data_IF_753377434445
#
_entry.id   IF_753377434445
#
_cell.length_a   1.000
_cell.length_b   1.000
_cell.length_c   1.000
_cell.angle_alpha   90.00
_cell.angle_beta   90.00
_cell.angle_gamma   90.00
#
_symmetry.space_group_name_H-M   'P 1'
#
loop_
_entity.id
_entity.type
_entity.pdbx_description
1 polymer ?
#
# COMPACT_ATOMS: atom_id res chain seq x y z
N UNK A 1 11.54 -58.90 -19.66
CA UNK A 1 11.65 -58.65 -20.28
C UNK A 1 12.85 -58.90 -21.36
N UNK A 2 13.78 -57.93 -21.34
CA UNK A 2 14.92 -57.60 -22.49
C UNK A 2 15.85 -59.00 -21.96
N UNK A 3 15.55 -59.34 -20.67
CA UNK A 3 16.65 -60.34 -20.44
C UNK A 3 15.93 -61.98 -20.76
N UNK A 4 14.71 -62.32 -20.69
CA UNK A 4 13.67 -63.03 -20.95
C UNK A 4 13.73 -63.56 -22.94
N UNK A 5 14.02 -62.57 -23.39
CA UNK A 5 14.59 -62.07 -24.95
C UNK A 5 15.75 -63.22 -25.20
N UNK A 6 16.65 -62.43 -24.13
CA UNK A 6 18.29 -62.88 -24.20
C UNK A 6 18.15 -64.71 -23.69
N UNK A 7 17.33 -64.71 -22.71
CA UNK A 7 17.70 -66.23 -22.46
C UNK A 7 16.93 -66.99 -23.45
N UNK A 8 16.07 -66.85 -24.25
CA UNK A 8 15.62 -67.68 -25.13
C UNK A 8 13.77 -67.76 -24.51
N UNK A 9 13.15 -66.76 -23.71
CA UNK A 9 12.14 -67.68 -23.06
C UNK A 9 11.00 -66.82 -23.37
N UNK A 10 11.44 -65.81 -24.30
CA UNK A 10 10.48 -64.90 -24.84
C UNK A 10 10.72 -64.84 -26.27
N UNK A 11 10.27 -64.51 -27.76
CA UNK A 11 10.55 -64.62 -28.68
C UNK A 11 10.40 -62.53 -29.68
N UNK A 12 9.50 -62.24 -28.55
CA UNK A 12 9.18 -60.92 -29.01
C UNK A 12 8.72 -60.27 -27.72
N UNK A 13 8.45 -59.13 -27.31
CA UNK A 13 8.30 -58.06 -26.07
C UNK A 13 7.15 -56.89 -26.86
N UNK A 14 6.28 -56.74 -26.29
CA UNK A 14 5.32 -55.58 -26.84
C UNK A 14 5.21 -54.92 -25.59
N UNK A 15 6.09 -53.76 -25.24
CA UNK A 15 5.81 -52.71 -24.17
C UNK A 15 6.06 -51.45 -23.97
N UNK A 16 6.00 -51.16 -23.33
CA UNK A 16 6.16 -49.33 -23.21
C UNK A 16 7.81 -49.10 -22.56
N UNK A 17 8.28 -49.58 -24.02
CA UNK A 17 9.65 -49.47 -23.45
C UNK A 17 10.73 -48.63 -24.50
N UNK A 18 11.35 -47.49 -23.97
CA UNK A 18 11.98 -46.64 -24.18
C UNK A 18 13.50 -47.24 -25.09
N UNK A 19 13.62 -46.65 -26.14
CA UNK A 19 14.85 -47.43 -27.17
C UNK A 19 15.89 -46.24 -26.42
N UNK A 20 17.12 -47.09 -26.16
CA UNK A 20 18.34 -46.33 -25.88
C UNK A 20 19.64 -47.27 -26.29
N UNK A 21 20.57 -46.28 -26.55
CA UNK A 21 21.83 -46.94 -26.81
C UNK A 21 22.49 -48.44 -26.39
N UNK A 22 22.71 -48.40 -25.33
CA UNK A 22 22.78 -49.80 -24.46
C UNK A 22 21.51 -51.02 -24.35
N UNK A 23 20.26 -50.83 -24.76
CA UNK A 23 19.16 -51.47 -25.22
C UNK A 23 19.49 -52.17 -26.75
N UNK A 24 19.99 -51.60 -27.81
CA UNK A 24 19.71 -51.51 -28.98
C UNK A 24 21.23 -52.39 -29.29
N UNK A 25 22.47 -52.37 -28.68
CA UNK A 25 23.12 -53.10 -28.22
C UNK A 25 23.46 -54.84 -28.49
N UNK A 26 21.78 -54.88 -27.61
CA UNK A 26 21.66 -56.48 -26.88
C UNK A 26 20.29 -56.68 -27.82
N UNK A 27 19.50 -56.13 -28.25
CA UNK A 27 17.92 -56.70 -28.81
C UNK A 27 17.82 -55.63 -30.18
N UNK A 28 17.45 -56.17 -31.22
CA UNK A 28 16.69 -55.14 -32.12
C UNK A 28 15.43 -54.62 -31.80
N UNK A 29 15.28 -53.48 -31.99
CA UNK A 29 13.70 -52.56 -32.57
C UNK A 29 13.26 -52.10 -33.29
N UNK A 30 12.23 -52.22 -33.42
CA UNK A 30 11.31 -51.82 -34.77
C UNK A 30 11.19 -50.20 -34.63
N UNK A 31 10.81 -49.85 -35.75
CA UNK A 31 10.08 -48.33 -35.90
C UNK A 31 9.76 -47.57 -34.68
N UNK A 32 10.24 -46.71 -34.04
CA UNK A 32 9.18 -45.87 -32.57
C UNK A 32 7.99 -45.77 -33.71
N UNK A 33 6.88 -46.07 -32.72
CA UNK A 33 5.64 -45.53 -32.89
C UNK A 33 4.44 -44.41 -32.47
N UNK A 34 5.73 -44.09 -31.25
CA UNK A 34 5.56 -43.36 -30.74
C UNK A 34 6.66 -42.62 -29.62
N UNK A 35 6.22 -41.08 -29.94
CA UNK A 35 7.31 -40.21 -29.54
C UNK A 35 6.96 -39.56 -28.26
N UNK A 36 7.88 -39.60 -27.32
CA UNK A 36 7.43 -39.31 -26.11
C UNK A 36 8.54 -38.65 -25.29
N UNK A 37 8.60 -37.41 -24.58
CA UNK A 37 9.31 -36.78 -24.13
C UNK A 37 9.23 -36.88 -22.51
N UNK A 38 10.12 -36.62 -21.65
CA UNK A 38 10.14 -35.95 -20.56
C UNK A 38 9.63 -35.01 -20.42
N UNK A 39 8.22 -35.11 -19.13
CA UNK A 39 7.81 -34.25 -18.57
C UNK A 39 7.97 -34.47 -17.42
N UNK A 40 7.26 -33.01 -16.98
CA UNK A 40 7.38 -32.68 -14.73
C UNK A 40 6.20 -32.50 -15.03
N UNK A 41 5.41 -33.35 -13.84
CA UNK A 41 4.08 -33.47 -12.78
C UNK A 41 4.06 -33.00 -12.08
N UNK A 42 3.37 -31.64 -11.57
CA UNK A 42 3.81 -31.07 -10.38
C UNK A 42 1.72 -30.49 -9.73
N UNK A 43 2.05 -30.43 -8.77
CA UNK A 43 0.35 -30.20 -7.96
C UNK A 43 0.30 -28.71 -8.33
N UNK A 44 -1.15 -28.55 -9.12
CA UNK A 44 -1.26 -26.98 -9.47
C UNK A 44 -1.36 -26.49 -7.95
N UNK A 45 -0.92 -25.46 -7.05
CA UNK A 45 -0.98 -24.88 -6.40
C UNK A 45 -2.30 -24.39 -6.09
N UNK A 46 -3.40 -24.77 -4.85
CA UNK A 46 -4.63 -24.32 -4.43
C UNK A 46 -4.60 -22.74 -4.63
N UNK A 47 -5.49 -22.29 -5.53
CA UNK A 47 -5.89 -20.78 -5.54
C UNK A 47 -6.02 -19.88 -4.35
N UNK A 48 -5.09 -18.73 -4.49
CA UNK A 48 -4.73 -18.23 -2.88
C UNK A 48 -5.75 -17.65 -2.70
N UNK A 49 -6.79 -17.88 -1.98
CA UNK A 49 -8.02 -16.94 -2.01
C UNK A 49 -7.36 -15.17 -0.91
N UNK A 50 -7.48 -14.12 -1.31
CA UNK A 50 -7.18 -13.15 -1.24
C UNK A 50 -8.10 -12.58 -0.02
N UNK A 51 -7.19 -12.55 1.21
CA UNK A 51 -7.41 -12.16 2.60
C UNK A 51 -8.38 -11.21 2.29
N UNK A 52 -8.94 -10.60 3.57
CA UNK A 52 -9.64 -9.49 3.41
C UNK A 52 -9.15 -8.36 3.70
N UNK A 53 -7.65 -8.26 4.27
CA UNK A 53 -7.00 -7.10 4.48
C UNK A 53 -5.97 -7.40 3.29
N UNK A 54 -6.34 -7.42 2.08
CA UNK A 54 -4.78 -7.92 1.38
C UNK A 54 -4.83 -6.72 0.48
N UNK A 55 -5.60 -5.46 0.91
CA UNK A 55 -4.99 -4.20 0.04
C UNK A 55 -4.18 -3.71 1.21
N UNK A 56 -3.32 -3.95 2.37
CA UNK A 56 -2.94 -3.19 3.62
C UNK A 56 -1.10 -4.23 3.14
N UNK A 57 -1.36 -5.19 2.28
CA UNK A 57 -0.56 -6.13 2.05
C UNK A 57 1.27 -5.08 0.93
N UNK A 58 0.66 -4.21 0.31
CA UNK A 58 1.92 -3.30 -0.26
C UNK A 58 2.82 -2.59 0.49
N UNK A 59 2.02 -2.49 2.11
CA UNK A 59 3.09 -1.94 2.52
C UNK A 59 3.45 -2.75 3.98
N UNK A 60 4.51 -2.69 4.28
CA UNK A 60 4.87 -3.76 5.67
C UNK A 60 4.30 -2.84 6.54
N UNK A 61 4.09 -3.74 7.74
CA UNK A 61 3.70 -3.57 9.28
C UNK A 61 4.88 -2.26 9.57
N UNK A 62 5.63 -2.45 9.67
CA UNK A 62 6.72 -1.31 10.52
C UNK A 62 6.31 -0.64 9.61
N UNK A 63 5.88 -0.12 8.16
CA UNK A 63 5.78 1.34 8.08
C UNK A 63 4.28 1.97 8.11
N UNK A 64 3.60 0.74 8.48
CA UNK A 64 2.04 1.24 9.29
C UNK A 64 1.87 2.06 10.37
N UNK A 65 3.02 0.93 11.42
CA UNK A 65 3.26 1.81 12.61
C UNK A 65 4.09 2.95 12.17
N UNK A 66 5.21 3.29 11.28
CA UNK A 66 5.71 4.79 11.10
C UNK A 66 4.57 5.50 11.11
N UNK A 67 3.82 5.42 10.30
CA UNK A 67 2.99 6.32 9.86
C UNK A 67 2.23 6.70 10.79
N UNK A 68 1.21 5.91 11.88
CA UNK A 68 0.44 6.07 12.75
C UNK A 68 1.35 6.81 14.11
N UNK A 69 2.44 6.47 14.02
CA UNK A 69 3.24 7.56 15.07
C UNK A 69 3.83 9.25 14.50
N UNK A 70 3.50 9.04 13.18
CA UNK A 70 4.24 10.00 12.67
C UNK A 70 3.24 11.22 12.33
N UNK A 71 1.74 11.11 12.40
CA UNK A 71 0.07 11.87 12.67
C UNK A 71 0.15 11.85 13.91
N UNK A 72 0.98 10.79 14.72
CA UNK A 72 0.56 11.60 16.46
C UNK A 72 1.69 12.79 16.58
N UNK A 73 2.94 12.75 16.10
CA UNK A 73 4.60 13.43 16.17
C UNK A 73 3.85 14.83 15.14
N UNK A 74 3.41 14.70 14.26
CA UNK A 74 2.64 15.94 13.74
C UNK A 74 1.72 16.64 14.15
N UNK A 75 0.96 15.91 14.66
CA UNK A 75 -0.12 16.65 15.41
C UNK A 75 0.02 17.43 16.28
N UNK A 76 1.31 16.90 17.27
CA UNK A 76 1.92 17.51 18.74
C UNK A 76 2.46 18.98 18.11
N UNK A 77 3.67 18.63 17.01
CA UNK A 77 4.07 19.44 16.31
C UNK A 77 3.51 20.90 15.91
N UNK A 78 2.14 20.76 14.90
CA UNK A 78 1.51 21.51 14.62
C UNK A 78 0.82 22.03 15.78
N UNK A 79 0.24 21.79 16.85
CA UNK A 79 -0.53 22.46 17.93
C UNK A 79 0.13 22.88 18.84
N UNK A 80 1.17 22.67 18.96
CA UNK A 80 2.53 23.51 19.85
C UNK A 80 2.87 25.01 18.81
N UNK A 81 3.04 24.82 18.11
CA UNK A 81 3.73 25.42 16.86
C UNK A 81 2.42 26.74 16.62
N UNK A 82 1.01 26.35 16.76
CA UNK A 82 -0.33 27.03 16.53
C UNK A 82 -0.12 28.19 17.99
N UNK A 83 -0.22 27.28 19.27
CA UNK A 83 -0.36 27.83 20.11
C UNK A 83 1.06 28.73 20.80
N UNK A 84 2.07 29.19 20.17
CA UNK A 84 3.42 29.86 20.72
C UNK A 84 3.28 30.92 19.13
N UNK A 85 3.01 30.66 18.04
CA UNK A 85 2.56 31.42 17.00
C UNK A 85 1.51 32.86 17.26
N UNK A 86 1.80 34.21 17.10
CA UNK A 86 0.20 34.92 17.60
C UNK A 86 -0.57 35.14 16.58
N UNK A 87 0.09 35.14 15.41
CA UNK A 87 -0.43 35.72 14.19
C UNK A 87 -1.34 33.79 13.69
N UNK A 88 -1.45 32.79 14.50
CA UNK A 88 -2.70 32.07 14.32
C UNK A 88 -3.77 32.12 14.68
N UNK A 89 -3.44 33.46 16.08
CA UNK A 89 -4.83 33.32 17.31
C UNK A 89 -5.28 34.63 16.28
N UNK A 90 -6.94 34.57 16.11
CA UNK A 90 -7.90 35.48 15.66
C UNK A 90 -9.02 35.90 16.21
N UNK A 91 -9.70 37.02 15.95
CA UNK A 91 -10.91 37.36 16.49
C UNK A 91 -11.77 36.71 15.82
N UNK A 92 -12.36 35.75 17.08
CA UNK A 92 -13.46 34.87 16.32
C UNK A 92 -14.69 34.96 15.49
N UNK A 93 -14.70 35.73 14.49
CA UNK A 93 -16.10 35.77 13.65
C UNK A 93 -15.94 34.37 12.95
N UNK A 94 -16.38 33.48 13.28
CA UNK A 94 -15.97 32.21 12.05
C UNK A 94 -17.62 32.18 11.76
N UNK A 95 -17.88 33.04 10.63
CA UNK A 95 -18.59 31.85 9.21
C UNK A 95 -17.82 32.64 7.90
N UNK A 96 -17.25 31.62 7.52
CA UNK A 96 -16.97 31.81 6.02
C UNK A 96 -16.28 32.97 5.30
N UNK A 97 -14.68 32.21 5.26
CA UNK A 97 -13.81 32.65 4.45
C UNK A 97 -13.17 34.23 4.95
N UNK A 98 -11.38 34.50 4.55
CA UNK A 98 -10.46 35.36 5.34
C UNK A 98 -10.87 36.53 4.76
N UNK A 99 -12.15 37.14 4.30
CA UNK A 99 -12.07 38.58 3.55
C UNK A 99 -13.62 38.98 3.57
N UNK A 100 -14.70 38.75 4.78
CA UNK A 100 -15.77 39.47 5.05
C UNK A 100 -16.02 39.32 6.43
N UNK A 101 -16.32 40.72 7.26
CA UNK A 101 -16.51 40.50 8.76
C UNK A 101 -17.73 40.03 8.73
N UNK A 102 -18.13 39.24 9.70
CA UNK A 102 -19.45 38.40 10.37
C UNK A 102 -20.72 39.42 10.21
N UNK A 103 -21.81 39.35 9.84
CA UNK A 103 -22.91 40.17 10.17
C UNK A 103 -23.14 40.86 11.28
N UNK A 104 -22.46 39.82 12.40
CA UNK A 104 -22.59 40.08 13.75
C UNK A 104 -21.59 41.36 14.54
N UNK A 105 -20.78 41.77 13.33
CA UNK A 105 -19.57 42.28 13.63
C UNK A 105 -20.47 44.42 13.65
N UNK A 106 -21.77 44.32 13.69
CA UNK A 106 -22.12 45.77 13.15
C UNK A 106 -23.31 45.55 15.12
N UNK A 107 -23.18 44.44 15.56
CA UNK A 107 -23.41 44.67 17.31
C UNK A 107 -22.23 45.10 18.32
N UNK A 108 -22.89 46.06 18.35
CA UNK A 108 -21.55 46.74 19.84
C UNK A 108 -21.09 46.03 20.91
N UNK A 109 -21.75 44.86 21.31
CA UNK A 109 -21.79 44.35 22.37
C UNK A 109 -21.32 42.76 22.15
N UNK A 110 -20.48 42.40 21.29
CA UNK A 110 -19.93 41.40 20.79
C UNK A 110 -18.45 40.99 21.19
N UNK A 111 -18.35 40.25 22.56
CA UNK A 111 -16.94 40.13 23.03
C UNK A 111 -15.90 39.43 21.84
N UNK A 112 -14.72 40.42 21.51
CA UNK A 112 -13.98 40.25 20.71
C UNK A 112 -12.96 39.65 21.21
N UNK A 113 -13.34 38.17 21.27
CA UNK A 113 -12.35 36.90 21.87
C UNK A 113 -11.20 36.40 20.70
N UNK A 114 -10.11 35.94 21.32
CA UNK A 114 -9.25 35.52 20.42
C UNK A 114 -9.23 34.13 20.30
N UNK A 115 -9.73 33.66 19.31
CA UNK A 115 -9.64 32.29 19.08
C UNK A 115 -8.67 31.57 18.18
N UNK A 116 -8.10 30.59 18.41
CA UNK A 116 -6.99 29.38 18.21
C UNK A 116 -7.76 28.46 17.11
N UNK A 117 -8.49 28.19 16.16
CA UNK A 117 -8.89 26.86 15.55
C UNK A 117 -8.28 25.82 15.49
N UNK A 118 -6.79 25.42 15.81
CA UNK A 118 -5.87 24.32 15.79
C UNK A 118 -5.92 23.85 17.40
N UNK A 119 -7.37 23.22 18.12
CA UNK A 119 -7.45 22.36 18.68
C UNK A 119 -6.66 21.29 18.80
N UNK A 120 -6.85 20.19 19.67
CA UNK A 120 -5.76 18.68 19.43
C UNK A 120 -6.44 18.43 18.26
N UNK A 121 -8.08 18.39 18.44
CA UNK A 121 -8.63 17.73 17.50
C UNK A 121 -9.05 17.94 16.33
N UNK A 122 -9.47 19.58 16.02
CA UNK A 122 -8.67 20.10 14.70
C UNK A 122 -7.83 19.71 13.98
N UNK A 123 -6.56 19.96 14.80
CA UNK A 123 -5.17 19.93 14.45
C UNK A 123 -4.72 18.20 13.87
N UNK A 124 -5.11 17.27 14.64
CA UNK A 124 -5.70 15.63 14.26
C UNK A 124 -6.30 15.12 13.04
N UNK A 125 -7.27 16.38 12.72
CA UNK A 125 -8.25 16.06 11.77
C UNK A 125 -7.48 16.66 10.36
N UNK A 126 -6.80 17.65 10.68
CA UNK A 126 -6.42 18.58 9.37
C UNK A 126 -5.25 17.31 8.97
N UNK A 127 -4.61 16.87 10.03
CA UNK A 127 -2.86 16.21 9.66
C UNK A 127 -3.65 14.79 8.86
N UNK A 128 -4.76 14.17 9.46
CA UNK A 128 -5.49 12.81 8.61
C UNK A 128 -6.22 13.36 7.34
N UNK A 129 -6.94 14.52 7.32
CA UNK A 129 -7.50 15.22 6.08
C UNK A 129 -6.18 15.08 4.99
N UNK A 130 -5.14 15.95 5.53
CA UNK A 130 -3.95 16.38 4.45
C UNK A 130 -3.40 14.82 4.06
N UNK A 131 -3.38 14.00 5.24
CA UNK A 131 -3.15 12.42 4.64
C UNK A 131 -4.02 12.06 3.57
N UNK A 132 -5.18 12.11 3.76
CA UNK A 132 -6.20 10.96 3.13
C UNK A 132 -6.24 12.15 1.24
N UNK A 133 -5.12 13.20 1.35
CA UNK A 133 -5.38 14.24 0.43
C UNK A 133 -7.10 14.84 0.16
N UNK A 134 -7.50 14.59 1.74
CA UNK A 134 -8.87 15.46 1.72
C UNK A 134 -8.77 16.82 2.50
N UNK A 135 -9.55 17.70 2.21
CA UNK A 135 -10.04 19.18 2.34
C UNK A 135 -9.99 19.30 4.02
N UNK A 136 -9.89 20.59 4.93
CA UNK A 136 -10.11 20.92 5.53
C UNK A 136 -10.62 22.54 6.00
N UNK A 137 -11.89 22.92 6.50
CA UNK A 137 -12.10 23.81 6.69
C UNK A 137 -11.45 25.42 7.16
N UNK A 138 -10.58 25.12 7.49
CA UNK A 138 -9.40 25.73 8.06
C UNK A 138 -8.01 25.80 7.81
N UNK A 139 -6.90 26.46 7.52
CA UNK A 139 -5.53 26.33 6.76
C UNK A 139 -4.64 27.45 7.99
N UNK A 140 -3.36 27.01 7.41
CA UNK A 140 -2.52 27.58 8.37
C UNK A 140 -2.39 29.23 7.56
N UNK A 141 -2.12 29.77 8.10
CA UNK A 141 -2.11 31.53 8.18
C UNK A 141 -0.71 32.10 8.56
N UNK A 142 -0.04 31.40 9.53
CA UNK A 142 1.46 31.88 10.01
C UNK A 142 2.46 31.30 8.99
N UNK A 143 3.41 32.22 8.37
CA UNK A 143 4.80 31.47 7.38
C UNK A 143 4.85 29.98 8.59
N UNK A 144 5.04 30.09 9.58
CA UNK A 144 5.69 28.65 10.13
C UNK A 144 5.00 27.56 9.97
N UNK A 145 3.56 27.69 10.56
CA UNK A 145 2.77 26.61 10.15
C UNK A 145 1.90 26.15 8.40
N UNK A 146 2.64 27.23 7.52
CA UNK A 146 2.38 26.85 5.95
C UNK A 146 3.83 26.22 5.76
N UNK A 147 4.65 26.24 6.06
CA UNK A 147 6.44 25.60 5.86
C UNK A 147 6.24 24.13 6.66
N UNK A 148 5.18 24.17 7.69
CA UNK A 148 5.33 22.74 8.34
C UNK A 148 3.54 21.45 7.19
N UNK A 149 2.83 22.45 7.24
CA UNK A 149 1.83 21.82 6.23
C UNK A 149 2.19 22.08 5.27
N UNK A 150 3.03 22.18 4.48
CA UNK A 150 3.75 21.85 3.08
C UNK A 150 4.82 20.67 3.12
N UNK A 151 5.72 20.75 3.77
CA UNK A 151 6.32 19.60 4.55
C UNK A 151 5.45 18.17 4.42
N UNK A 152 4.55 18.32 5.52
CA UNK A 152 4.11 17.30 5.93
C UNK A 152 2.64 16.68 4.27
N UNK A 153 2.25 17.71 3.82
CA UNK A 153 2.00 17.63 2.18
C UNK A 153 2.28 16.83 1.54
N UNK A 154 3.84 17.46 1.01
CA UNK A 154 4.54 16.77 -0.19
C UNK A 154 4.94 15.21 0.68
N UNK A 155 5.14 15.15 2.16
CA UNK A 155 5.51 13.79 2.63
C UNK A 155 4.58 12.62 2.33
N UNK A 156 3.14 13.04 2.48
CA UNK A 156 2.32 12.31 2.43
C UNK A 156 2.22 12.12 0.89
N UNK A 157 2.32 12.73 0.37
CA UNK A 157 1.65 13.21 -1.54
C UNK A 157 3.20 11.58 -1.97
N UNK A 158 4.43 11.77 -1.58
CA UNK A 158 4.94 10.75 -1.79
C UNK A 158 4.50 9.47 -1.67
N UNK A 159 4.18 9.31 -0.27
CA UNK A 159 3.86 7.84 0.86
C UNK A 159 2.60 7.30 -0.26
N UNK A 160 1.80 8.16 -1.04
CA UNK A 160 0.37 7.42 -1.58
C UNK A 160 1.14 6.99 -3.12
N UNK A 161 1.86 8.01 -3.42
CA UNK A 161 2.19 7.71 -4.66
C UNK A 161 3.06 6.49 -4.87
N UNK A 162 3.78 6.10 -3.88
CA UNK A 162 4.65 4.28 -3.10
C UNK A 162 3.53 3.38 -3.09
N UNK A 163 2.59 4.14 -2.83
CA UNK A 163 1.41 2.79 -1.86
C UNK A 163 0.69 2.33 -3.50
N UNK A 164 0.25 3.45 -4.06
CA UNK A 164 -0.29 3.47 -5.31
C UNK A 164 0.47 2.49 -6.55
N UNK A 165 1.81 2.66 -6.74
CA UNK A 165 2.65 1.49 -7.19
C UNK A 165 2.89 0.48 -6.97
N UNK A 166 2.71 0.38 -5.61
CA UNK A 166 3.18 -1.28 -5.12
C UNK A 166 1.18 -2.17 -5.63
N UNK A 167 0.69 -1.23 -5.51
CA UNK A 167 -0.99 -2.00 -5.28
C UNK A 167 -0.92 -2.17 -7.21
N UNK A 168 -0.74 -1.73 -7.98
CA UNK A 168 -0.37 -1.85 -9.50
C UNK A 168 0.47 -2.71 -9.98
#
# INVERSE_FOLDING_TARGET
>A
MIGEILRGEAEMAVAPLTVNFRRSEVVAFTKPFLSLGISILYKVPDDYQPDLFSFLNPLSWQIWMAILAAIVCVTLGMYTVSRVTPYEWNLNFSCCTAHQPHPGAAFVDSPVELSNNYSFWNTLWYVTSTMLKGGCDFGPRAVSTRLLGGKIWLSYNLLWEEFTFRII
#
